data_IF_670826528736
#
_entry.id   IF_670826528736
#
_cell.length_a   1.000
_cell.length_b   1.000
_cell.length_c   1.000
_cell.angle_alpha   90.00
_cell.angle_beta   90.00
_cell.angle_gamma   90.00
#
_symmetry.space_group_name_H-M   'P 1'
#
loop_
_entity.id
_entity.type
_entity.pdbx_description
1 polymer ?
#
# COMPACT_ATOMS: atom_id res chain seq x y z
N UNK A 1 -6.12 79.59 -28.05
CA UNK A 1 -6.93 79.58 -27.02
C UNK A 1 -5.99 78.97 -26.20
N UNK A 2 -5.80 79.53 -24.54
CA UNK A 2 -4.62 79.25 -23.62
C UNK A 2 -5.45 78.82 -22.80
N UNK A 3 -4.63 77.26 -22.76
CA UNK A 3 -5.73 76.30 -21.60
C UNK A 3 -6.03 76.94 -20.66
N UNK A 4 -7.16 76.28 -20.01
CA UNK A 4 -7.32 76.77 -18.25
C UNK A 4 -6.38 76.14 -18.07
N UNK A 5 -5.86 76.28 -16.57
CA UNK A 5 -5.18 75.90 -15.45
C UNK A 5 -6.58 74.89 -14.81
N UNK A 6 -5.57 73.59 -14.88
CA UNK A 6 -6.82 72.53 -14.41
C UNK A 6 -6.75 72.67 -13.09
N UNK A 7 -7.51 72.46 -12.30
CA UNK A 7 -8.20 72.41 -11.12
C UNK A 7 -7.51 71.54 -9.53
N UNK A 8 -6.74 72.23 -8.44
CA UNK A 8 -5.53 71.78 -8.01
C UNK A 8 -6.65 70.18 -7.47
N UNK A 9 -7.45 69.80 -7.76
CA UNK A 9 -7.52 68.47 -7.24
C UNK A 9 -7.73 67.76 -8.17
N UNK A 10 -7.32 67.76 -9.24
CA UNK A 10 -6.99 66.79 -10.47
C UNK A 10 -5.56 67.00 -10.61
N UNK A 11 -4.76 67.99 -10.43
CA UNK A 11 -3.05 68.09 -10.30
C UNK A 11 -2.51 66.62 -8.90
N UNK A 12 -3.39 67.18 -7.82
CA UNK A 12 -3.70 66.21 -6.89
C UNK A 12 -3.99 64.53 -7.18
N UNK A 13 -4.51 64.37 -7.95
CA UNK A 13 -4.75 63.00 -8.28
C UNK A 13 -4.07 62.85 -9.51
N UNK A 14 -3.74 62.89 -10.51
CA UNK A 14 -2.51 62.91 -11.43
C UNK A 14 -0.93 62.67 -10.72
N UNK A 15 -0.41 63.55 -9.62
CA UNK A 15 0.33 63.16 -8.93
C UNK A 15 0.14 61.84 -8.00
N UNK A 16 0.03 61.47 -7.90
CA UNK A 16 -0.77 60.27 -7.15
C UNK A 16 -0.95 58.82 -8.44
N UNK A 17 -0.88 59.02 -9.00
CA UNK A 17 -1.24 58.06 -10.10
C UNK A 17 0.40 58.11 -11.19
N UNK A 18 0.99 59.27 -10.70
CA UNK A 18 2.14 59.32 -11.78
C UNK A 18 3.35 59.11 -10.69
N UNK A 19 3.06 57.77 -9.68
CA UNK A 19 4.58 56.88 -9.78
C UNK A 19 5.26 56.55 -10.96
N UNK A 20 6.17 57.48 -11.60
CA UNK A 20 6.92 56.69 -12.43
C UNK A 20 7.52 55.33 -11.97
N UNK A 21 7.44 54.36 -12.39
CA UNK A 21 7.91 53.23 -12.15
C UNK A 21 8.88 53.41 -11.94
N UNK A 22 10.27 52.75 -11.31
CA UNK A 22 11.51 53.23 -10.96
C UNK A 22 12.03 52.81 -12.07
N UNK A 23 13.25 53.72 -12.69
CA UNK A 23 13.79 52.79 -13.82
C UNK A 23 14.51 51.38 -13.66
N UNK A 24 14.65 50.41 -14.57
CA UNK A 24 14.59 49.06 -14.03
C UNK A 24 16.19 49.17 -13.57
N UNK A 25 16.89 50.11 -14.07
CA UNK A 25 18.67 50.61 -13.59
C UNK A 25 18.65 50.90 -11.99
N UNK A 26 17.63 51.50 -11.43
CA UNK A 26 17.41 51.85 -9.97
C UNK A 26 16.60 50.73 -9.38
N UNK A 27 16.28 49.55 -9.57
CA UNK A 27 16.28 48.41 -9.04
C UNK A 27 17.29 48.19 -8.32
N UNK A 28 17.34 47.70 -6.89
CA UNK A 28 18.55 47.37 -6.15
C UNK A 28 18.48 45.66 -6.19
N UNK A 29 19.53 45.56 -6.97
CA UNK A 29 19.25 44.33 -7.83
C UNK A 29 18.99 43.38 -6.61
N UNK A 30 18.81 41.73 -7.18
CA UNK A 30 18.21 40.82 -6.58
C UNK A 30 19.80 39.86 -5.75
N UNK A 31 19.93 40.82 -4.70
CA UNK A 31 21.12 39.57 -3.69
C UNK A 31 20.47 38.80 -3.74
N UNK A 32 20.98 37.57 -3.59
CA UNK A 32 21.04 36.22 -3.30
C UNK A 32 20.16 36.18 -2.25
N UNK A 33 20.75 37.03 -0.93
CA UNK A 33 19.65 36.86 0.09
C UNK A 33 18.73 38.35 0.24
N UNK A 34 17.30 37.64 -0.28
CA UNK A 34 16.30 39.01 -0.18
C UNK A 34 16.24 39.27 1.63
N UNK A 35 16.99 40.39 1.84
CA UNK A 35 16.65 41.09 3.65
C UNK A 35 14.85 41.30 3.22
N UNK A 36 14.35 40.79 4.59
CA UNK A 36 13.14 40.81 4.75
C UNK A 36 12.65 41.92 4.78
N UNK A 37 11.88 42.76 4.20
CA UNK A 37 11.55 44.12 3.93
C UNK A 37 11.08 44.50 5.46
N UNK A 38 11.50 45.29 6.60
CA UNK A 38 11.70 45.93 7.66
C UNK A 38 10.00 46.89 7.96
N UNK A 39 9.89 47.25 6.73
CA UNK A 39 9.06 47.99 6.49
C UNK A 39 6.87 47.34 6.55
N UNK A 40 6.44 47.96 7.43
CA UNK A 40 5.47 47.13 7.73
C UNK A 40 3.89 47.37 6.12
N UNK A 41 3.09 46.01 5.74
CA UNK A 41 2.68 45.81 4.64
C UNK A 41 1.53 46.90 4.88
N UNK A 42 1.49 47.76 3.93
CA UNK A 42 0.21 48.88 3.85
C UNK A 42 -0.91 48.36 2.93
N UNK A 43 -2.28 48.14 3.41
CA UNK A 43 -3.22 48.29 2.69
C UNK A 43 -3.82 49.35 2.96
N UNK A 44 -4.37 50.17 1.59
CA UNK A 44 -4.93 51.47 1.11
C UNK A 44 -4.24 52.48 2.37
N UNK A 45 -2.94 53.09 2.71
CA UNK A 45 -2.61 53.85 3.80
C UNK A 45 -2.55 53.31 4.92
N UNK A 46 -2.62 52.46 5.24
CA UNK A 46 -3.07 51.74 6.90
C UNK A 46 -2.18 50.52 7.16
N UNK A 47 -1.26 50.47 8.12
CA UNK A 47 -0.45 49.52 8.31
C UNK A 47 -0.68 48.67 8.62
N UNK A 48 -0.63 46.90 7.52
CA UNK A 48 -1.00 45.52 8.29
C UNK A 48 -0.37 45.13 9.04
N UNK A 49 -1.11 45.47 10.77
CA UNK A 49 -0.62 44.61 11.78
C UNK A 49 -0.82 42.67 11.55
N UNK A 50 0.32 41.92 11.97
CA UNK A 50 -0.03 40.84 11.97
C UNK A 50 -1.44 40.94 12.82
N UNK A 51 -2.55 40.05 12.78
CA UNK A 51 -3.45 40.07 13.03
C UNK A 51 -3.70 39.62 14.63
N UNK A 52 -3.82 39.85 15.52
CA UNK A 52 -3.78 40.05 17.13
C UNK A 52 -5.02 38.60 16.96
N UNK A 53 -4.11 37.53 17.20
CA UNK A 53 -4.56 36.11 17.78
C UNK A 53 -5.83 36.30 18.05
N UNK A 54 -6.93 36.54 17.44
CA UNK A 54 -8.40 37.05 18.33
C UNK A 54 -9.15 35.69 18.52
N UNK A 55 -9.01 35.00 19.47
CA UNK A 55 -9.57 33.90 20.06
C UNK A 55 -11.37 33.74 20.14
N UNK A 56 -11.60 34.85 20.57
CA UNK A 56 -13.29 34.83 20.80
C UNK A 56 -14.16 34.95 20.10
N UNK A 57 -13.77 35.82 18.81
CA UNK A 57 -14.34 35.78 17.19
C UNK A 57 -14.05 34.68 16.22
N UNK A 58 -13.54 33.49 16.29
CA UNK A 58 -13.94 32.50 15.87
C UNK A 58 -14.63 31.39 16.50
N UNK A 59 -15.78 30.67 16.04
CA UNK A 59 -16.08 29.80 16.38
C UNK A 59 -14.92 28.42 15.92
N UNK A 60 -14.73 27.49 17.03
CA UNK A 60 -14.03 26.47 17.10
C UNK A 60 -14.63 25.54 15.75
N UNK A 61 -14.00 25.89 14.92
CA UNK A 61 -14.41 24.43 13.76
C UNK A 61 -13.20 23.06 14.66
N UNK A 62 -14.72 22.35 15.02
CA UNK A 62 -14.12 21.63 16.14
C UNK A 62 -13.27 20.44 15.86
N UNK A 63 -12.43 20.18 16.88
CA UNK A 63 -11.45 18.97 16.61
C UNK A 63 -11.33 18.61 15.25
N UNK A 64 -10.37 19.25 14.46
CA UNK A 64 -10.04 18.81 13.14
C UNK A 64 -9.32 17.53 13.30
N UNK A 65 -10.33 15.95 13.24
CA UNK A 65 -9.26 14.52 13.09
C UNK A 65 -8.39 15.05 12.35
N UNK A 66 -7.33 14.35 12.75
CA UNK A 66 -5.56 14.28 12.44
C UNK A 66 -6.15 13.84 11.30
N UNK A 67 -5.55 14.14 10.13
CA UNK A 67 -5.57 13.93 8.49
C UNK A 67 -3.84 13.31 8.27
N UNK A 68 -3.15 11.99 8.71
CA UNK A 68 -1.88 11.79 7.99
C UNK A 68 -1.49 12.72 7.20
N UNK A 69 0.09 13.15 6.90
CA UNK A 69 0.51 13.57 5.94
C UNK A 69 -0.10 12.63 4.61
N UNK A 70 0.06 12.77 3.36
CA UNK A 70 0.13 11.89 2.24
C UNK A 70 1.17 11.67 2.13
N UNK A 71 1.29 10.55 2.51
CA UNK A 71 2.79 9.17 2.23
C UNK A 71 2.59 9.41 0.81
N UNK A 72 3.65 9.56 -0.06
CA UNK A 72 3.72 9.71 -1.47
C UNK A 72 3.87 7.90 -1.93
N UNK A 73 2.69 8.02 -2.62
CA UNK A 73 3.07 6.30 -3.04
C UNK A 73 3.44 6.26 -3.95
N UNK A 74 4.96 5.13 -3.45
CA UNK A 74 5.35 4.53 -4.28
C UNK A 74 5.14 3.88 -5.82
N UNK A 75 5.74 4.71 -6.53
CA UNK A 75 5.14 4.54 -8.17
C UNK A 75 5.46 3.31 -8.82
N UNK A 76 4.18 2.65 -8.58
CA UNK A 76 4.72 1.80 -9.51
C UNK A 76 5.27 1.25 -10.58
N UNK A 77 6.29 1.10 -11.00
CA UNK A 77 7.47 0.79 -12.07
C UNK A 77 6.57 -0.78 -12.78
N UNK A 78 6.16 0.30 -14.27
CA UNK A 78 5.50 -0.64 -15.13
C UNK A 78 6.52 -0.66 -16.35
N UNK A 79 7.40 -0.67 -16.34
CA UNK A 79 8.21 -1.04 -17.18
C UNK A 79 9.60 -2.10 -16.60
N UNK A 80 9.24 -2.95 -16.93
CA UNK A 80 10.15 -4.36 -16.48
C UNK A 80 10.54 -4.75 -17.60
N UNK A 81 12.17 -4.52 -18.15
CA UNK A 81 13.25 -5.50 -18.81
C UNK A 81 13.07 -6.99 -18.12
N UNK A 82 13.98 -7.45 -19.21
CA UNK A 82 14.51 -8.53 -18.57
C UNK A 82 15.32 -9.11 -17.54
N UNK A 83 16.62 -7.78 -17.14
CA UNK A 83 17.43 -7.19 -17.12
C UNK A 83 16.41 -7.05 -15.29
N UNK A 84 15.16 -6.37 -15.10
CA UNK A 84 15.26 -5.74 -13.71
C UNK A 84 13.80 -6.69 -13.78
N UNK A 85 13.36 -7.58 -14.38
CA UNK A 85 11.73 -8.54 -14.09
C UNK A 85 12.47 -9.73 -12.29
N UNK A 86 13.62 -9.72 -12.19
CA UNK A 86 13.65 -9.93 -10.57
C UNK A 86 12.98 -9.28 -9.29
N UNK A 87 12.65 -8.05 -9.79
CA UNK A 87 12.70 -6.97 -9.11
C UNK A 87 10.51 -6.93 -8.96
N UNK A 88 10.03 -7.79 -10.10
CA UNK A 88 8.56 -7.74 -10.05
C UNK A 88 8.35 -9.06 -9.00
N UNK A 89 7.62 -8.33 -7.35
CA UNK A 89 7.16 -8.89 -7.09
C UNK A 89 5.87 -9.74 -7.69
N UNK A 90 5.22 -10.72 -6.88
CA UNK A 90 4.17 -11.20 -7.45
C UNK A 90 3.59 -12.08 -6.34
N UNK A 91 2.50 -12.29 -6.35
CA UNK A 91 1.98 -13.48 -5.06
C UNK A 91 0.67 -14.29 -6.23
N UNK A 92 0.69 -15.32 -5.39
CA UNK A 92 -0.17 -16.78 -5.99
C UNK A 92 -0.85 -17.43 -4.65
N UNK A 93 -1.92 -17.70 -5.24
CA UNK A 93 -2.99 -18.97 -3.93
C UNK A 93 -2.91 -19.82 -4.89
N UNK A 94 -2.73 -20.97 -3.78
CA UNK A 94 -2.90 -22.69 -4.15
C UNK A 94 -3.44 -23.06 -3.08
N UNK A 95 -4.02 -24.36 -3.70
CA UNK A 95 -4.69 -25.38 -3.25
C UNK A 95 -4.88 -26.83 -3.77
N UNK A 96 -4.12 -27.54 -3.08
CA UNK A 96 -3.41 -28.78 -3.53
C UNK A 96 -4.64 -29.94 -3.15
N UNK A 97 -5.26 -30.65 -3.73
CA UNK A 97 -6.09 -31.58 -3.19
C UNK A 97 -5.10 -32.76 -3.40
N UNK A 98 -4.94 -34.17 -2.55
CA UNK A 98 -4.14 -35.24 -2.56
C UNK A 98 -4.03 -36.06 -1.29
N UNK A 99 -3.05 -36.92 -0.83
CA UNK A 99 -3.43 -37.76 0.38
C UNK A 99 -1.99 -37.66 0.63
N UNK A 100 -1.85 -36.92 1.92
CA UNK A 100 -0.65 -35.99 3.45
C UNK A 100 -0.15 -37.29 4.20
N UNK A 101 0.49 -38.03 4.46
CA UNK A 101 1.25 -38.37 5.77
C UNK A 101 1.53 -37.89 6.84
N UNK A 102 0.66 -38.51 8.05
CA UNK A 102 0.46 -37.71 9.31
C UNK A 102 -0.17 -36.43 9.30
N UNK A 103 -1.08 -36.17 8.82
CA UNK A 103 -1.99 -35.16 8.59
C UNK A 103 -1.90 -33.94 7.92
N UNK A 104 -0.36 -34.16 7.06
CA UNK A 104 0.14 -33.08 6.22
C UNK A 104 1.58 -32.15 7.09
N UNK A 105 1.83 -33.06 7.58
CA UNK A 105 3.15 -32.34 8.67
C UNK A 105 3.98 -32.49 7.72
N UNK A 106 4.45 -33.56 7.20
CA UNK A 106 5.81 -34.43 5.87
C UNK A 106 5.90 -33.84 5.18
N UNK A 107 4.69 -33.11 4.84
CA UNK A 107 4.55 -32.69 3.17
C UNK A 107 4.89 -30.92 3.89
N UNK A 108 4.49 -30.54 4.86
CA UNK A 108 4.28 -29.48 5.48
C UNK A 108 5.36 -28.81 5.36
N UNK A 109 6.45 -29.50 6.16
CA UNK A 109 8.23 -29.40 6.68
C UNK A 109 8.92 -29.36 4.88
N UNK A 110 8.47 -30.04 4.17
CA UNK A 110 9.38 -30.38 3.12
C UNK A 110 8.79 -28.73 2.02
N UNK A 111 7.39 -28.19 1.98
CA UNK A 111 6.82 -27.21 1.34
C UNK A 111 8.03 -25.75 2.32
N UNK A 112 7.58 -26.09 3.61
CA UNK A 112 8.49 -25.15 4.53
C UNK A 112 10.24 -24.76 4.05
N UNK A 113 10.46 -26.16 3.94
CA UNK A 113 12.05 -25.69 3.63
C UNK A 113 12.51 -25.48 2.43
N UNK A 114 11.38 -25.95 0.92
CA UNK A 114 11.75 -25.51 -0.20
C UNK A 114 11.40 -24.00 -0.34
N UNK A 115 10.09 -23.59 -0.34
CA UNK A 115 9.53 -21.98 0.24
C UNK A 115 10.43 -20.87 0.99
N UNK A 116 11.33 -21.30 2.02
CA UNK A 116 12.28 -20.85 2.84
C UNK A 116 13.62 -20.86 1.80
N UNK A 117 13.63 -21.85 1.35
CA UNK A 117 15.06 -21.73 -0.04
C UNK A 117 15.08 -20.43 -0.86
N UNK A 118 13.75 -20.53 -1.47
CA UNK A 118 13.59 -19.66 -2.40
C UNK A 118 13.03 -18.18 -1.72
N UNK A 119 13.61 -18.02 -0.77
CA UNK A 119 13.14 -16.36 -0.07
C UNK A 119 12.18 -16.47 -0.07
N UNK A 120 10.83 -17.24 -0.19
CA UNK A 120 9.18 -16.83 -0.32
C UNK A 120 8.70 -16.65 0.95
N UNK A 121 7.34 -15.53 1.06
CA UNK A 121 6.84 -15.37 1.91
C UNK A 121 5.66 -15.66 1.94
N UNK A 122 4.48 -15.83 3.15
CA UNK A 122 3.54 -15.70 3.03
C UNK A 122 2.97 -17.10 4.47
N UNK A 123 1.57 -17.74 3.73
CA UNK A 123 1.53 -18.70 4.73
C UNK A 123 0.84 -19.79 4.15
N UNK A 124 0.73 -21.25 5.01
CA UNK A 124 0.69 -22.60 4.66
C UNK A 124 0.07 -23.29 5.42
N UNK A 125 -1.51 -23.85 4.85
CA UNK A 125 -2.06 -24.57 5.94
C UNK A 125 -2.13 -25.96 5.46
N UNK A 126 -1.51 -27.29 6.23
CA UNK A 126 -1.74 -28.69 5.81
C UNK A 126 -2.51 -29.09 6.13
N UNK A 127 -2.99 -29.96 5.45
CA UNK A 127 -4.29 -31.07 6.33
C UNK A 127 -4.16 -32.68 5.62
N UNK A 128 -5.05 -33.66 6.31
CA UNK A 128 -4.33 -35.05 5.13
C UNK A 128 -4.66 -34.88 4.16
N UNK A 129 -5.92 -34.35 3.60
CA UNK A 129 -6.65 -34.33 2.23
C UNK A 129 -6.34 -32.79 1.45
N UNK A 130 -5.67 -32.36 1.86
CA UNK A 130 -5.71 -31.11 0.78
C UNK A 130 -4.69 -30.26 2.10
N UNK A 131 -4.06 -29.30 1.20
CA UNK A 131 -3.11 -28.36 0.93
C UNK A 131 -3.87 -26.83 0.63
N UNK A 132 -3.36 -26.09 1.37
CA UNK A 132 -3.58 -24.35 0.98
C UNK A 132 -2.99 -23.44 1.26
N UNK A 133 -2.39 -22.67 0.55
CA UNK A 133 -1.55 -21.61 1.01
C UNK A 133 -1.68 -20.20 -0.01
N UNK A 134 -0.53 -19.37 0.45
CA UNK A 134 -0.17 -17.71 -0.37
C UNK A 134 1.25 -17.83 -0.32
N UNK A 135 1.96 -17.83 -1.40
CA UNK A 135 3.04 -17.14 -1.16
C UNK A 135 2.98 -15.81 -2.23
N UNK A 136 4.16 -15.48 -1.86
CA UNK A 136 4.54 -14.08 -2.36
C UNK A 136 6.19 -14.33 -2.55
N UNK A 137 6.50 -13.59 -3.28
CA UNK A 137 8.05 -13.43 -3.58
C UNK A 137 7.95 -13.01 -5.18
N UNK A 138 9.78 -12.92 -5.55
CA UNK A 138 10.05 -12.47 -6.82
C UNK A 138 9.64 -13.20 -7.94
N UNK A 139 9.26 -12.80 -8.98
CA UNK A 139 8.30 -13.50 -9.96
C UNK A 139 9.38 -14.53 -10.58
N UNK A 140 10.42 -14.85 -10.75
CA UNK A 140 11.31 -16.25 -10.66
C UNK A 140 11.23 -16.98 -9.92
N UNK A 141 11.39 -16.68 -8.12
CA UNK A 141 10.96 -17.63 -6.97
C UNK A 141 9.72 -18.37 -7.08
N UNK A 142 8.75 -17.47 -7.60
CA UNK A 142 7.25 -17.93 -7.94
C UNK A 142 7.22 -18.68 -9.31
N UNK A 143 7.53 -18.63 -10.50
CA UNK A 143 7.47 -19.54 -11.33
C UNK A 143 8.74 -20.83 -10.91
N UNK A 144 10.02 -20.97 -10.41
CA UNK A 144 9.96 -22.11 -9.60
C UNK A 144 9.43 -23.08 -8.73
N UNK A 145 8.73 -22.25 -8.03
CA UNK A 145 7.83 -22.75 -6.91
C UNK A 145 6.57 -23.85 -7.89
N UNK A 146 6.00 -22.96 -8.65
CA UNK A 146 5.06 -23.96 -9.63
C UNK A 146 5.78 -25.17 -10.05
N UNK A 147 7.00 -24.63 -10.48
CA UNK A 147 7.52 -25.83 -11.34
C UNK A 147 7.89 -26.66 -10.45
N UNK A 148 8.20 -26.66 -9.18
CA UNK A 148 8.69 -27.58 -7.90
C UNK A 148 6.94 -28.52 -7.68
N UNK A 149 5.78 -27.52 -7.51
CA UNK A 149 4.89 -28.36 -7.66
C UNK A 149 4.75 -29.53 -8.74
N UNK A 150 4.91 -29.21 -9.94
CA UNK A 150 4.47 -29.73 -11.29
C UNK A 150 5.75 -31.12 -11.09
N UNK A 151 6.67 -31.25 -10.84
CA UNK A 151 7.97 -32.05 -10.77
C UNK A 151 7.35 -32.85 -9.19
N UNK A 152 6.97 -32.18 -8.53
CA UNK A 152 6.75 -33.17 -6.96
C UNK A 152 6.53 -34.27 -6.95
N UNK A 153 7.36 -35.25 -6.51
CA UNK A 153 7.06 -36.66 -6.01
C UNK A 153 7.74 -36.58 -4.99
N UNK A 154 6.55 -37.95 -4.10
CA UNK A 154 7.17 -38.41 -3.11
C UNK A 154 6.26 -39.47 -2.79
N UNK A 155 7.01 -40.55 -2.45
CA UNK A 155 6.11 -41.94 -1.99
C UNK A 155 5.37 -42.19 -1.29
N UNK A 156 5.17 -41.15 -0.12
CA UNK A 156 4.10 -41.00 0.67
C UNK A 156 2.90 -39.91 0.87
N UNK A 157 3.19 -38.92 0.02
CA UNK A 157 2.76 -37.75 -0.13
C UNK A 157 2.38 -37.66 -1.69
N UNK A 158 0.68 -37.86 -1.66
CA UNK A 158 0.40 -37.59 -3.38
C UNK A 158 -0.50 -36.81 -3.70
N UNK A 159 0.16 -35.44 -4.67
CA UNK A 159 -0.79 -35.08 -5.25
C UNK A 159 -1.76 -35.23 -6.39
N UNK A 160 -3.22 -35.09 -6.25
CA UNK A 160 -3.89 -35.46 -7.10
C UNK A 160 -4.39 -34.24 -8.21
N UNK A 161 -4.56 -32.70 -7.50
CA UNK A 161 -4.98 -31.92 -8.09
C UNK A 161 -4.44 -30.87 -7.64
N UNK A 162 -3.61 -30.10 -8.43
CA UNK A 162 -3.47 -28.28 -8.03
C UNK A 162 -4.09 -27.31 -8.76
N UNK A 163 -4.46 -26.64 -7.83
CA UNK A 163 -5.29 -25.41 -8.24
C UNK A 163 -4.77 -24.40 -8.03
N UNK A 164 -4.49 -23.16 -8.72
CA UNK A 164 -3.72 -22.13 -8.57
C UNK A 164 -4.62 -21.04 -9.25
N UNK A 165 -4.35 -19.77 -7.97
CA UNK A 165 -5.50 -18.86 -8.40
C UNK A 165 -5.07 -17.56 -8.16
N UNK A 166 -5.47 -16.18 -7.89
CA UNK A 166 -5.00 -14.80 -7.52
C UNK A 166 -3.88 -14.30 -7.67
N UNK A 167 -3.64 -14.66 -9.22
CA UNK A 167 -2.12 -14.64 -10.09
C UNK A 167 -1.94 -12.92 -9.90
N UNK A 168 -1.00 -12.14 -8.62
CA UNK A 168 -0.96 -10.68 -8.97
C UNK A 168 0.64 -11.00 -9.21
N UNK A 169 1.13 -9.86 -10.42
CA UNK A 169 2.13 -9.48 -10.37
C UNK A 169 2.44 -7.71 -10.68
N UNK A 170 3.14 -7.25 -10.00
CA UNK A 170 3.78 -5.92 -9.41
C UNK A 170 2.99 -5.58 -8.34
N UNK A 171 3.51 -6.50 -7.51
CA UNK A 171 2.88 -6.17 -6.03
C UNK A 171 3.73 -4.91 -5.55
N UNK A 172 3.71 -4.40 -4.83
CA UNK A 172 4.55 -2.40 -4.31
C UNK A 172 4.87 -3.46 -3.00
N UNK A 173 4.63 -4.11 -2.26
CA UNK A 173 5.27 -4.87 -1.00
C UNK A 173 4.47 -5.90 -0.62
N UNK A 174 5.04 -6.93 -0.58
CA UNK A 174 5.18 -8.27 0.84
C UNK A 174 3.92 -7.79 1.87
N UNK A 175 3.21 -8.71 1.91
CA UNK A 175 1.76 -8.62 3.37
C UNK A 175 2.81 -9.07 4.06
N UNK A 176 3.89 -10.69 4.46
CA UNK A 176 4.57 -10.79 4.94
C UNK A 176 5.78 -10.75 5.43
N UNK A 177 6.22 -11.23 6.38
CA UNK A 177 7.83 -11.15 6.10
C UNK A 177 8.64 -12.25 6.63
N UNK A 178 7.92 -13.60 6.60
CA UNK A 178 8.02 -15.16 7.10
C UNK A 178 6.51 -15.45 6.40
N UNK A 179 7.11 -17.04 6.84
CA UNK A 179 6.46 -18.16 5.92
C UNK A 179 5.56 -18.77 7.68
N UNK A 180 4.25 -18.14 7.58
CA UNK A 180 3.97 -18.56 9.06
C UNK A 180 3.10 -20.07 8.52
N UNK A 181 3.49 -21.27 9.32
CA UNK A 181 2.02 -22.32 9.53
C UNK A 181 1.36 -22.33 9.84
N UNK A 182 0.09 -22.32 9.52
CA UNK A 182 -1.68 -21.94 10.16
C UNK A 182 -1.70 -23.53 10.95
N UNK A 183 -1.27 -23.79 11.77
CA UNK A 183 -2.33 -25.13 12.81
C UNK A 183 -3.29 -25.05 13.41
N UNK A 184 -3.76 -26.18 13.89
CA UNK A 184 -5.29 -26.19 14.20
C UNK A 184 -5.24 -25.24 15.65
N UNK A 185 -5.30 -24.49 16.39
CA UNK A 185 -5.63 -24.14 17.41
C UNK A 185 -6.90 -24.41 18.52
N UNK A 186 -8.26 -24.90 17.11
CA UNK A 186 -8.98 -25.40 18.45
C UNK A 186 -9.13 -26.01 19.53
N UNK A 187 -9.83 -25.56 20.49
CA UNK A 187 -9.71 -26.26 21.74
C UNK A 187 -10.48 -28.05 21.35
N UNK A 188 -9.92 -29.10 22.37
CA UNK A 188 -9.70 -30.76 22.51
C UNK A 188 -11.17 -30.70 22.37
N UNK A 189 -12.49 -30.22 22.93
CA UNK A 189 -13.31 -30.55 22.70
C UNK A 189 -14.02 -30.45 21.53
N UNK A 190 -13.97 -28.98 20.93
CA UNK A 190 -14.27 -28.64 19.38
C UNK A 190 -13.72 -29.46 18.14
N UNK A 191 -12.24 -29.76 18.58
CA UNK A 191 -12.36 -30.83 17.66
C UNK A 191 -12.59 -31.99 17.78
N UNK A 192 -12.92 -32.57 18.96
CA UNK A 192 -13.62 -34.09 19.09
C UNK A 192 -15.01 -34.32 18.17
N UNK A 193 -15.98 -32.65 18.27
CA UNK A 193 -17.22 -32.53 17.82
C UNK A 193 -17.32 -32.57 16.41
N UNK A 194 -16.32 -31.83 15.91
CA UNK A 194 -15.80 -31.63 14.50
C UNK A 194 -15.44 -33.32 13.78
N UNK A 195 -14.91 -33.81 14.34
CA UNK A 195 -15.15 -35.36 14.16
C UNK A 195 -15.74 -35.93 14.20
N UNK A 196 -16.68 -36.21 15.36
CA UNK A 196 -18.24 -36.78 15.13
C UNK A 196 -19.17 -36.34 14.15
N UNK A 197 -19.18 -34.99 13.95
CA UNK A 197 -19.99 -34.34 12.67
C UNK A 197 -19.12 -34.65 11.32
N UNK A 198 -18.21 -34.70 11.37
CA UNK A 198 -17.42 -35.73 9.82
C UNK A 198 -17.99 -36.94 9.90
N UNK A 199 -18.05 -37.89 10.90
CA UNK A 199 -17.86 -39.34 10.89
C UNK A 199 -19.47 -39.56 10.22
N UNK A 200 -20.10 -38.83 11.25
CA UNK A 200 -21.76 -38.26 10.68
C UNK A 200 -22.54 -38.35 9.48
N UNK A 201 -21.40 -37.21 8.88
CA UNK A 201 -21.93 -36.38 7.56
C UNK A 201 -21.13 -37.58 6.51
N UNK A 202 -19.88 -38.52 6.93
CA UNK A 202 -20.40 -39.87 5.97
C UNK A 202 -20.74 -40.75 6.04
N UNK A 203 -21.49 -40.99 7.49
CA UNK A 203 -22.28 -41.80 7.41
C UNK A 203 -23.97 -41.60 6.86
N UNK A 204 -23.94 -40.62 7.26
CA UNK A 204 -25.45 -40.16 6.25
C UNK A 204 -25.10 -40.10 4.38
N UNK A 205 -24.26 -39.63 4.60
CA UNK A 205 -23.76 -39.62 2.49
C UNK A 205 -23.85 -41.09 2.22
N UNK A 206 -23.13 -41.86 3.02
CA UNK A 206 -23.07 -43.57 2.48
C UNK A 206 -24.73 -43.73 2.57
N UNK A 207 -25.49 -43.35 3.27
CA UNK A 207 -26.63 -44.42 3.14
C UNK A 207 -27.29 -43.22 2.64
N UNK A 208 -27.28 -42.20 1.70
CA UNK A 208 -28.27 -41.90 1.09
C UNK A 208 -27.96 -42.03 -0.33
N UNK A 209 -26.78 -42.70 -0.76
CA UNK A 209 -25.95 -42.60 -1.79
C UNK A 209 -25.78 -41.43 -2.74
N UNK A 210 -25.81 -40.17 -2.12
CA UNK A 210 -25.57 -39.08 -2.65
C UNK A 210 -24.00 -38.99 -3.59
N UNK A 211 -24.11 -39.52 -4.71
CA UNK A 211 -22.85 -39.45 -5.42
C UNK A 211 -22.32 -37.87 -5.71
#
# INVERSE_FOLDING_TARGET
MIPTPVSKKIRSRLSLSVQKKPHFLFRQNLLLEKKDKWEPKLRKGHPEFATQFDILNRQVTGFRKYKPPLVKKEEIKKNYDITNFHEVKSKFRFEINGIFEDGGSVFCDELYKTAKRMFLVGWIKCRRKFVMGHFQGDSYSISYMRHWFDIYSSEFNKIHNLKIFDENHGIPKFDYYNITIVKDYRSPAKKKMHLIQSQEYLKTKALFNLK
#
